data_IF_510153931185
#
_entry.id   IF_510153931185
#
_cell.length_a   1.000
_cell.length_b   1.000
_cell.length_c   1.000
_cell.angle_alpha   90.00
_cell.angle_beta   90.00
_cell.angle_gamma   90.00
#
_symmetry.space_group_name_H-M   'P 1'
#
loop_
_entity.id
_entity.type
_entity.pdbx_description
1 polymer ?
#
# COMPACT_ATOMS: atom_id res chain seq x y z
N UNK A 1 -55.97 29.72 -49.42
CA UNK A 1 -54.52 29.09 -49.09
C UNK A 1 -53.62 29.28 -48.11
N UNK A 2 -54.29 30.19 -46.79
CA UNK A 2 -53.73 31.11 -45.86
C UNK A 2 -53.47 30.41 -44.87
N UNK A 3 -55.12 29.20 -44.29
CA UNK A 3 -54.58 28.44 -43.32
C UNK A 3 -54.21 26.53 -43.47
N UNK A 4 -53.53 26.29 -44.79
CA UNK A 4 -52.72 25.53 -45.42
C UNK A 4 -51.33 26.15 -44.84
N UNK A 5 -50.68 27.02 -45.76
CA UNK A 5 -49.94 27.76 -44.95
C UNK A 5 -49.24 28.20 -43.28
N UNK A 6 -50.35 28.53 -42.81
CA UNK A 6 -50.20 28.16 -41.14
C UNK A 6 -50.26 27.17 -40.61
N UNK A 7 -50.82 26.48 -40.77
CA UNK A 7 -50.47 24.54 -40.37
C UNK A 7 -49.71 24.39 -40.62
N UNK A 8 -48.96 24.47 -41.64
CA UNK A 8 -47.28 24.06 -42.71
C UNK A 8 -46.56 24.45 -41.07
N UNK A 9 -46.22 26.28 -41.19
CA UNK A 9 -45.68 26.48 -40.48
C UNK A 9 -45.83 26.33 -39.20
N UNK A 10 -46.68 26.19 -38.46
CA UNK A 10 -47.01 25.47 -37.08
C UNK A 10 -46.22 23.73 -36.95
N UNK A 11 -46.50 23.47 -37.88
CA UNK A 11 -45.71 21.81 -37.99
C UNK A 11 -44.58 22.48 -38.14
N UNK A 12 -43.57 23.23 -38.61
CA UNK A 12 -42.23 23.32 -39.18
C UNK A 12 -41.90 23.37 -37.02
N UNK A 13 -42.22 25.00 -36.58
CA UNK A 13 -42.18 25.16 -35.69
C UNK A 13 -41.79 23.77 -34.46
N UNK A 14 -42.63 23.35 -34.45
CA UNK A 14 -43.16 22.03 -33.19
C UNK A 14 -41.48 21.21 -33.64
N UNK A 15 -41.91 20.59 -34.77
CA UNK A 15 -40.50 19.88 -35.10
C UNK A 15 -38.94 20.15 -34.93
N UNK A 16 -38.97 21.59 -35.26
CA UNK A 16 -37.73 22.39 -34.73
C UNK A 16 -37.44 22.39 -33.77
N UNK A 17 -38.44 23.02 -33.02
CA UNK A 17 -37.85 22.81 -30.64
C UNK A 17 -37.85 21.63 -30.65
N UNK A 18 -38.37 19.95 -31.15
CA UNK A 18 -38.13 19.06 -30.25
C UNK A 18 -36.60 18.52 -30.76
N UNK A 19 -36.36 19.06 -31.85
CA UNK A 19 -34.82 18.83 -32.56
C UNK A 19 -33.87 19.93 -31.62
N UNK A 20 -34.16 20.86 -31.30
CA UNK A 20 -33.34 21.98 -30.22
C UNK A 20 -32.55 21.39 -29.08
N UNK A 21 -33.53 20.30 -28.20
CA UNK A 21 -32.98 19.48 -27.35
C UNK A 21 -32.18 18.11 -28.03
N UNK A 22 -32.70 17.51 -29.43
CA UNK A 22 -31.44 16.81 -29.94
C UNK A 22 -30.37 17.48 -30.17
N UNK A 23 -30.09 18.58 -30.65
CA UNK A 23 -28.89 19.24 -30.90
C UNK A 23 -28.26 19.89 -29.89
N UNK A 24 -28.99 20.21 -28.64
CA UNK A 24 -28.13 19.85 -27.42
C UNK A 24 -27.07 19.18 -26.98
N UNK A 25 -27.78 17.73 -26.98
CA UNK A 25 -26.98 16.46 -27.52
C UNK A 25 -25.88 16.17 -28.13
N UNK A 26 -25.28 16.79 -28.44
CA UNK A 26 -24.15 16.65 -29.71
C UNK A 26 -23.11 15.69 -29.40
N UNK A 27 -23.02 16.22 -27.67
CA UNK A 27 -21.77 15.94 -27.20
C UNK A 27 -22.31 14.35 -26.62
N UNK A 28 -23.13 13.45 -26.84
CA UNK A 28 -23.27 12.25 -27.04
C UNK A 28 -23.95 10.98 -28.07
N UNK A 29 -24.07 11.76 -29.31
CA UNK A 29 -24.33 11.66 -30.66
C UNK A 29 -23.76 11.80 -31.88
N UNK A 30 -22.36 12.13 -31.96
CA UNK A 30 -21.14 11.99 -32.79
C UNK A 30 -20.62 11.29 -32.60
N UNK A 31 -19.80 10.21 -33.64
CA UNK A 31 -18.59 9.64 -33.36
C UNK A 31 -17.37 10.08 -33.10
N UNK A 32 -17.36 11.28 -32.41
CA UNK A 32 -16.40 12.03 -32.07
C UNK A 32 -16.98 12.58 -30.50
N UNK A 33 -18.09 11.86 -30.14
CA UNK A 33 -18.70 12.43 -28.76
C UNK A 33 -18.20 11.69 -27.80
N UNK A 34 -17.32 12.77 -27.00
CA UNK A 34 -16.56 11.80 -26.06
C UNK A 34 -14.65 11.49 -26.54
N UNK A 35 -13.83 11.25 -25.74
CA UNK A 35 -12.61 10.97 -25.89
C UNK A 35 -12.70 9.31 -26.51
N UNK A 36 -13.33 9.20 -27.21
CA UNK A 36 -13.50 7.58 -27.75
C UNK A 36 -12.49 6.57 -28.59
N UNK A 37 -11.69 7.42 -28.91
CA UNK A 37 -10.15 7.34 -29.25
C UNK A 37 -9.50 6.92 -28.18
N UNK A 38 -9.36 7.79 -26.90
CA UNK A 38 -8.51 7.54 -25.70
C UNK A 38 -9.43 6.71 -24.80
N UNK A 39 -10.57 6.24 -24.53
CA UNK A 39 -10.59 4.65 -24.24
C UNK A 39 -11.07 3.65 -25.37
N UNK A 40 -10.58 3.71 -26.62
CA UNK A 40 -10.93 2.42 -27.43
C UNK A 40 -9.14 2.21 -27.19
N UNK A 41 -8.19 3.16 -27.04
CA UNK A 41 -6.69 3.33 -26.69
C UNK A 41 -6.60 2.37 -25.26
N UNK A 42 -7.16 2.33 -24.22
CA UNK A 42 -7.48 2.11 -23.12
C UNK A 42 -8.07 0.24 -23.54
N UNK A 43 -8.84 0.05 -23.82
CA UNK A 43 -9.69 -0.91 -24.16
C UNK A 43 -8.66 -2.10 -24.92
N UNK A 44 -7.73 -1.68 -25.82
CA UNK A 44 -6.39 -1.85 -26.73
C UNK A 44 -5.68 -2.40 -26.04
N UNK A 45 -5.30 -1.66 -24.93
CA UNK A 45 -3.72 -2.15 -24.42
C UNK A 45 -3.87 -2.93 -23.53
N UNK A 46 -2.79 -4.35 -23.89
CA UNK A 46 -2.79 -5.28 -23.00
C UNK A 46 -2.89 -5.42 -21.62
N UNK A 47 -2.12 -4.62 -21.29
CA UNK A 47 -2.13 -4.05 -19.60
C UNK A 47 -2.02 -2.82 -19.60
N UNK A 48 -3.57 -1.99 -19.16
CA UNK A 48 -3.74 -0.50 -19.01
C UNK A 48 -3.44 0.01 -17.08
N UNK A 49 -2.65 -1.53 -16.71
CA UNK A 49 -2.94 -0.48 -15.21
C UNK A 49 -0.93 -0.43 -14.52
N UNK A 50 -1.14 0.45 -13.81
CA UNK A 50 0.12 0.60 -13.44
C UNK A 50 0.72 -0.68 -12.77
N UNK A 51 1.98 -1.18 -13.20
CA UNK A 51 2.71 -2.16 -13.17
C UNK A 51 2.87 -2.96 -11.69
N UNK A 52 2.28 -1.26 -10.47
CA UNK A 52 2.46 -2.14 -8.78
C UNK A 52 0.94 -2.25 -8.86
N UNK A 53 -0.17 -2.13 -9.73
CA UNK A 53 -1.01 -2.83 -9.18
C UNK A 53 -1.07 -4.66 -9.59
N UNK A 54 0.12 -5.05 -10.43
CA UNK A 54 0.14 -6.87 -9.94
C UNK A 54 0.69 -6.63 -9.28
N UNK A 55 1.31 -6.08 -7.84
CA UNK A 55 1.52 -6.15 -7.13
C UNK A 55 1.05 -7.16 -5.44
N UNK A 56 0.81 -8.54 -5.85
CA UNK A 56 0.09 -9.12 -4.89
C UNK A 56 0.83 -9.49 -3.67
N UNK A 57 2.43 -9.06 -3.71
CA UNK A 57 3.29 -8.91 -2.55
C UNK A 57 2.71 -8.37 -1.65
N UNK A 58 1.96 -8.57 -0.61
CA UNK A 58 2.16 -8.04 0.81
C UNK A 58 3.40 -7.61 1.43
N UNK A 59 3.89 -6.62 1.21
CA UNK A 59 5.08 -6.24 1.95
C UNK A 59 5.05 -6.30 3.52
N UNK A 60 4.32 -7.55 3.91
CA UNK A 60 4.03 -7.64 5.36
C UNK A 60 5.72 -8.48 6.21
N UNK A 61 6.43 -6.84 6.67
CA UNK A 61 7.05 -7.58 7.62
C UNK A 61 6.57 -8.56 8.51
N UNK A 62 7.01 -9.74 8.04
CA UNK A 62 6.19 -10.88 8.73
C UNK A 62 6.80 -10.60 10.73
N UNK A 63 7.82 -10.40 11.43
CA UNK A 63 8.25 -9.94 12.45
C UNK A 63 7.39 -8.78 13.68
N UNK A 64 6.73 -8.13 12.18
CA UNK A 64 5.41 -6.85 12.91
C UNK A 64 4.34 -7.41 13.00
N UNK A 65 3.72 -8.43 12.35
CA UNK A 65 2.85 -9.04 12.03
C UNK A 65 2.51 -10.14 13.01
N UNK A 66 3.61 -10.94 12.91
CA UNK A 66 3.67 -12.23 14.77
C UNK A 66 3.77 -11.43 15.84
N UNK A 67 4.24 -10.07 16.12
CA UNK A 67 4.51 -9.43 17.00
C UNK A 67 2.96 -8.27 17.67
N UNK A 68 2.27 -8.31 16.70
CA UNK A 68 1.07 -7.89 16.79
C UNK A 68 -0.09 -8.99 17.26
N UNK A 69 0.09 -9.96 16.31
CA UNK A 69 -0.84 -11.07 17.27
C UNK A 69 -0.31 -12.05 18.22
N UNK A 70 0.92 -11.71 18.33
CA UNK A 70 1.33 -12.36 19.54
C UNK A 70 0.60 -11.30 20.89
N UNK A 71 0.55 -10.37 20.83
CA UNK A 71 -0.25 -9.27 21.31
C UNK A 71 -1.25 -9.56 21.57
N UNK A 72 -2.18 -9.82 20.77
CA UNK A 72 -3.77 -10.48 20.38
C UNK A 72 -4.01 -11.23 21.48
N UNK A 73 -3.35 -12.61 21.61
CA UNK A 73 -3.18 -13.64 22.01
C UNK A 73 -2.69 -13.68 23.76
N UNK A 74 -2.85 -12.41 23.98
CA UNK A 74 -1.83 -12.29 25.78
C UNK A 74 -0.83 -12.71 25.81
N UNK A 75 0.08 -13.38 24.92
CA UNK A 75 1.12 -13.96 24.98
C UNK A 75 2.34 -12.38 25.20
N UNK A 76 3.12 -12.72 26.46
CA UNK A 76 4.06 -11.64 26.43
C UNK A 76 5.07 -11.74 25.00
N UNK A 77 5.05 -10.97 24.70
CA UNK A 77 6.24 -11.00 23.42
C UNK A 77 7.52 -10.94 24.33
N UNK A 78 8.11 -12.16 24.29
CA UNK A 78 9.23 -12.14 24.64
C UNK A 78 10.40 -10.99 24.08
N UNK A 79 10.48 -10.22 24.78
CA UNK A 79 11.69 -9.04 23.97
C UNK A 79 10.54 -7.54 24.67
N UNK A 80 9.50 -8.04 25.25
CA UNK A 80 8.74 -6.36 25.39
C UNK A 80 9.11 -5.76 27.18
N UNK A 81 10.55 -6.51 27.92
CA UNK A 81 10.97 -5.64 28.78
C UNK A 81 12.13 -4.54 27.87
N UNK A 82 12.05 -3.73 27.99
CA UNK A 82 12.69 -2.66 27.53
C UNK A 82 14.30 -2.87 28.16
N UNK A 83 15.43 -3.42 27.50
CA UNK A 83 16.38 -3.55 28.16
C UNK A 83 17.26 -4.96 28.51
N UNK A 84 16.34 -6.30 28.24
CA UNK A 84 16.58 -7.18 28.91
C UNK A 84 16.83 -8.58 27.66
N UNK A 85 17.73 -8.88 27.25
CA UNK A 85 18.37 -9.63 26.23
C UNK A 85 17.89 -11.14 26.68
N UNK A 86 16.40 -11.85 25.90
CA UNK A 86 16.27 -13.19 26.21
C UNK A 86 17.77 -14.12 25.82
N UNK A 87 17.52 -14.94 26.14
CA UNK A 87 18.66 -16.33 25.29
C UNK A 87 18.06 -16.68 24.03
N UNK A 88 18.46 -16.22 22.97
CA UNK A 88 18.07 -16.58 21.68
C UNK A 88 18.76 -17.68 21.02
N UNK A 89 18.43 -18.48 20.03
CA UNK A 89 18.88 -19.47 19.46
C UNK A 89 19.64 -18.61 18.27
N UNK A 90 18.73 -17.20 17.85
CA UNK A 90 19.60 -16.31 17.07
C UNK A 90 20.84 -16.08 17.72
N UNK A 91 22.11 -16.27 16.49
CA UNK A 91 23.30 -15.43 16.65
C UNK A 91 23.28 -13.99 16.00
N UNK A 92 23.40 -13.33 17.17
CA UNK A 92 23.52 -11.70 18.15
C UNK A 92 24.66 -11.00 18.11
N UNK A 93 24.80 -10.05 17.31
CA UNK A 93 26.13 -9.14 17.67
C UNK A 93 26.09 -7.95 18.75
N UNK A 94 27.30 -7.21 18.95
CA UNK A 94 27.43 -6.12 19.24
C UNK A 94 27.69 -5.24 17.93
N UNK A 95 26.95 -3.96 18.26
CA UNK A 95 27.31 -2.97 17.47
C UNK A 95 28.90 -2.74 17.07
N UNK A 96 29.16 -2.68 15.56
CA UNK A 96 30.39 -2.69 15.48
C UNK A 96 31.15 -3.85 15.44
N UNK A 97 30.19 -5.23 15.07
CA UNK A 97 30.91 -6.52 14.84
C UNK A 97 31.01 -6.69 13.23
N UNK A 98 31.53 -7.72 12.91
CA UNK A 98 32.23 -7.65 11.25
C UNK A 98 31.15 -8.89 10.68
N UNK A 99 30.14 -9.24 11.12
CA UNK A 99 28.94 -9.60 10.76
C UNK A 99 27.49 -9.06 10.37
N UNK A 100 26.39 -9.61 9.74
CA UNK A 100 25.02 -9.14 9.38
C UNK A 100 24.42 -9.51 10.16
N UNK A 101 24.93 -9.95 11.18
CA UNK A 101 23.69 -10.15 12.23
C UNK A 101 22.63 -9.22 12.84
N UNK A 102 21.86 -8.98 13.43
CA UNK A 102 21.10 -8.31 14.38
C UNK A 102 21.35 -8.29 15.45
N UNK A 103 22.18 -6.79 15.75
CA UNK A 103 22.63 -5.73 16.43
C UNK A 103 22.17 -5.89 17.20
N UNK A 104 22.58 -5.49 18.97
CA UNK A 104 22.24 -5.66 19.93
C UNK A 104 22.39 -4.35 20.63
N UNK A 105 21.72 -3.89 20.95
CA UNK A 105 22.14 -2.18 21.67
C UNK A 105 23.39 -2.65 23.30
N UNK A 106 24.10 -1.12 23.38
CA UNK A 106 25.05 -1.66 24.00
C UNK A 106 24.43 -1.24 25.50
N UNK A 107 25.35 -1.95 26.35
CA UNK A 107 24.97 -2.08 28.12
C UNK A 107 23.85 -2.52 28.32
N UNK A 108 23.35 -3.94 27.29
CA UNK A 108 22.01 -4.39 27.55
C UNK A 108 21.99 -5.29 28.82
N UNK A 109 21.47 -5.53 29.87
CA UNK A 109 20.63 -6.99 30.84
C UNK A 109 20.85 -7.97 29.49
N UNK A 110 21.44 -9.12 30.49
CA UNK A 110 21.52 -10.32 29.91
C UNK A 110 20.30 -11.43 31.05
N UNK A 111 19.33 -11.62 30.50
CA UNK A 111 18.32 -12.40 31.31
C UNK A 111 18.73 -14.24 31.19
N UNK A 112 19.68 -14.87 31.71
CA UNK A 112 19.96 -15.74 31.48
C UNK A 112 21.66 -16.27 31.18
N UNK A 113 22.43 -17.79 30.84
CA UNK A 113 23.17 -17.65 30.40
C UNK A 113 23.68 -17.22 28.95
N UNK A 114 25.03 -16.55 28.75
CA UNK A 114 25.51 -15.79 27.43
C UNK A 114 26.06 -16.88 26.74
N UNK A 115 24.86 -17.10 26.12
CA UNK A 115 24.86 -18.29 24.67
C UNK A 115 25.61 -18.22 23.72
N UNK A 116 25.71 -16.58 23.37
CA UNK A 116 26.02 -15.53 21.98
C UNK A 116 27.19 -15.09 22.41
N UNK A 117 27.79 -15.27 23.82
CA UNK A 117 29.42 -15.07 24.42
C UNK A 117 29.16 -13.04 24.01
N UNK A 118 28.06 -12.51 24.12
CA UNK A 118 28.13 -10.59 24.39
C UNK A 118 28.49 -10.15 25.90
N UNK A 119 28.65 -11.10 26.85
CA UNK A 119 29.48 -10.70 28.23
C UNK A 119 30.28 -11.15 28.08
N UNK A 120 31.68 -10.04 27.74
CA UNK A 120 32.86 -10.84 27.34
C UNK A 120 33.73 -10.79 29.53
N UNK A 121 33.04 -9.68 30.07
CA UNK A 121 33.59 -9.74 31.37
C UNK A 121 32.97 -10.40 32.27
N UNK A 122 31.61 -10.96 31.80
CA UNK A 122 30.74 -11.76 33.12
C UNK A 122 29.78 -11.05 34.22
N UNK A 123 30.04 -9.98 33.71
CA UNK A 123 28.51 -9.00 34.63
C UNK A 123 26.93 -8.71 34.58
N UNK A 124 26.62 -9.85 33.37
CA UNK A 124 25.81 -9.85 33.50
C UNK A 124 25.10 -8.55 32.63
N UNK A 125 25.93 -8.20 31.67
CA UNK A 125 25.80 -6.84 30.95
C UNK A 125 26.04 -7.20 29.59
N UNK A 126 25.66 -7.55 28.28
CA UNK A 126 26.01 -7.72 26.97
C UNK A 126 26.41 -6.56 26.27
N UNK A 127 27.33 -6.52 25.51
CA UNK A 127 27.92 -5.26 24.50
C UNK A 127 28.30 -4.39 25.46
N UNK A 128 28.74 -4.52 26.39
CA UNK A 128 29.53 -3.49 27.57
C UNK A 128 30.82 -2.82 27.03
N UNK A 129 30.51 -1.13 26.69
CA UNK A 129 31.60 -0.67 26.31
C UNK A 129 32.54 -0.32 26.89
N UNK A 130 32.62 -0.61 28.41
CA UNK A 130 33.83 -0.82 29.22
C UNK A 130 35.49 -1.05 28.71
N UNK A 131 35.58 -0.54 27.69
CA UNK A 131 37.08 -0.90 27.42
C UNK A 131 37.60 0.60 26.81
#
# INVERSE_FOLDING_TARGET
MYRRAVFCFAAALTVSGCAADYLNNYDTMTLASGDSNRQNQLLQTVDPFNPNSNNTKIEGDGQRMTAVVQRYRGVPVIGATPGALPNSNVDLDCAGGRGDNPVVPPNTPLNGPDVNGLDRNHNGIACDSHR
#
